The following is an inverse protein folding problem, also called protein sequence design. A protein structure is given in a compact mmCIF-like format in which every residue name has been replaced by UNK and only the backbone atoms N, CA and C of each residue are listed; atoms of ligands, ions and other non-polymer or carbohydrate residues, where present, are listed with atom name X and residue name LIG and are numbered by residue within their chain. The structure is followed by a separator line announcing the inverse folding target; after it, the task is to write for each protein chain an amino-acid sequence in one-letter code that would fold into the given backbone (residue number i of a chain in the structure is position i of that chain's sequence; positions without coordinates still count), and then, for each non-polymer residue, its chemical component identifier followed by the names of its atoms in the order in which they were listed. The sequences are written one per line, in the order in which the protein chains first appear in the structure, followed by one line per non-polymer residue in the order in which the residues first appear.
data_IF_476485739314
#
_entry.id   IF_476485739314
#
_cell.length_a   1.000
_cell.length_b   1.000
_cell.length_c   1.000
_cell.angle_alpha   90.00
_cell.angle_beta   90.00
_cell.angle_gamma   90.00
#
_symmetry.space_group_name_H-M   'P 1'
#
loop_
_entity.id
_entity.type
_entity.pdbx_description
1 polymer ?
#
# COMPACT_ATOMS: atom_id res chain seq x y z
N UNK A 1 4.84 4.01 10.06
CA UNK A 1 3.94 2.18 10.39
C UNK A 1 5.06 1.40 9.92
N UNK A 2 5.49 0.52 10.52
CA UNK A 2 6.49 -0.26 10.20
C UNK A 2 5.50 -1.82 9.36
N UNK A 3 5.73 -2.41 8.38
CA UNK A 3 5.27 -3.03 7.91
C UNK A 3 6.74 -4.54 8.25
N UNK A 4 5.38 -5.56 8.38
CA UNK A 4 6.36 -6.95 8.79
C UNK A 4 5.84 -7.99 7.98
N UNK A 5 6.72 -9.14 8.10
CA UNK A 5 6.54 -10.16 7.21
C UNK A 5 5.07 -10.70 7.32
N UNK A 6 4.91 -10.66 8.65
CA UNK A 6 3.26 -11.47 8.68
C UNK A 6 2.55 -10.43 8.34
N UNK A 7 2.09 -9.30 8.04
CA UNK A 7 1.30 -8.37 7.51
C UNK A 7 1.29 -8.55 6.03
N UNK A 8 2.49 -8.77 5.65
CA UNK A 8 2.69 -9.18 4.11
C UNK A 8 2.24 -10.63 3.71
N UNK A 9 2.24 -11.47 4.19
CA UNK A 9 1.76 -12.45 4.24
C UNK A 9 0.29 -12.35 4.00
N UNK A 10 -0.69 -11.76 4.91
CA UNK A 10 -1.85 -11.75 5.30
C UNK A 10 -2.38 -11.00 3.85
N UNK A 11 -2.08 -9.98 3.69
CA UNK A 11 -2.23 -8.69 2.45
C UNK A 11 -2.03 -9.51 1.20
N UNK A 12 -1.21 -10.22 0.71
CA UNK A 12 -0.92 -11.31 -0.28
C UNK A 12 -2.02 -12.61 -0.39
N UNK A 13 -1.98 -13.25 0.26
CA UNK A 13 -3.00 -14.31 0.48
C UNK A 13 -4.56 -13.54 0.35
N UNK A 14 -4.58 -12.64 1.11
CA UNK A 14 -5.93 -11.83 0.76
C UNK A 14 -6.06 -11.10 -1.10
N UNK A 15 -4.97 -10.80 -1.79
CA UNK A 15 -5.00 -10.85 -3.14
C UNK A 15 -4.94 -11.75 -3.65
N UNK A 16 -5.19 -13.04 -3.48
CA UNK A 16 -4.69 -14.31 -3.52
C UNK A 16 -3.19 -14.99 -4.27
N UNK A 17 -2.10 -13.78 -3.95
CA UNK A 17 -1.04 -14.13 -4.73
C UNK A 17 -0.63 -15.16 -3.39
N UNK A 18 0.19 -16.68 -3.90
CA UNK A 18 1.25 -17.59 -3.56
C UNK A 18 2.23 -17.08 -3.28
N UNK A 19 2.86 -15.84 -3.11
CA UNK A 19 4.38 -15.48 -2.67
C UNK A 19 5.07 -16.63 -1.59
N UNK A 20 6.34 -16.99 -1.57
CA UNK A 20 6.87 -17.25 -0.40
C UNK A 20 7.68 -15.87 -0.26
N UNK A 21 8.03 -16.71 1.83
CA UNK A 21 8.75 -15.36 2.33
C UNK A 21 10.14 -14.64 1.84
N UNK A 22 10.61 -14.77 1.07
CA UNK A 22 11.91 -14.53 0.37
C UNK A 22 11.12 -13.12 -0.58
N UNK A 23 10.14 -13.98 -1.81
CA UNK A 23 9.49 -12.68 -2.39
C UNK A 23 9.14 -11.77 -1.67
N UNK A 24 8.14 -11.84 -0.29
CA UNK A 24 7.43 -10.87 0.22
C UNK A 24 8.97 -10.07 0.90
N UNK A 25 9.71 -10.57 1.31
CA UNK A 25 11.29 -9.75 2.22
C UNK A 25 11.47 -8.69 1.00
N UNK A 26 12.12 -9.68 -0.27
CA UNK A 26 12.39 -8.84 -1.41
C UNK A 26 11.76 -7.42 -2.32
N UNK A 27 10.50 -7.34 -1.65
CA UNK A 27 9.73 -6.65 -2.24
C UNK A 27 9.55 -5.37 -0.76
N UNK A 28 10.08 -5.60 0.71
CA UNK A 28 9.64 -4.66 1.91
C UNK A 28 10.13 -3.38 1.68
N UNK A 29 11.65 -3.15 1.16
CA UNK A 29 11.79 -1.98 0.89
C UNK A 29 11.64 -1.44 -0.19
N UNK A 30 10.79 -1.49 -1.11
CA UNK A 30 9.75 -0.76 -2.08
C UNK A 30 8.83 -0.02 -1.55
N UNK A 31 7.66 -1.60 -0.68
CA UNK A 31 6.65 -1.58 0.35
C UNK A 31 6.69 0.01 1.04
N UNK A 32 8.35 -0.03 1.95
CA UNK A 32 8.11 1.14 2.68
C UNK A 32 8.30 2.65 2.40
N UNK A 33 9.29 2.41 1.26
CA UNK A 33 9.16 3.52 0.25
C UNK A 33 7.93 4.18 -0.06
N UNK A 34 7.06 3.54 -0.51
CA UNK A 34 5.64 3.30 -0.96
C UNK A 34 4.61 4.09 -0.02
N UNK A 35 4.72 2.85 1.43
CA UNK A 35 3.90 3.42 2.63
C UNK A 35 4.64 5.18 2.94
N UNK A 36 5.83 5.28 3.37
CA UNK A 36 6.13 6.79 3.18
C UNK A 36 6.03 7.85 2.53
N UNK A 37 5.47 7.50 1.18
CA UNK A 37 5.39 8.73 -0.07
C UNK A 37 3.47 8.93 0.85
N UNK A 38 2.57 7.69 0.83
CA UNK A 38 1.58 8.23 1.29
C UNK A 38 1.06 8.74 2.50
N UNK A 39 1.97 8.21 3.20
CA UNK A 39 1.80 9.15 4.72
C UNK A 39 2.20 10.69 4.32
N UNK A 40 3.14 11.18 3.74
CA UNK A 40 3.00 12.51 2.88
C UNK A 40 1.72 13.23 2.52
N UNK A 41 1.02 12.40 1.69
CA UNK A 41 -0.77 12.67 1.57
C UNK A 41 -1.62 12.80 2.36
N UNK A 42 -1.05 11.95 3.55
CA UNK A 42 -2.23 12.14 4.70
C UNK A 42 -1.66 13.46 5.71
N UNK A 43 -0.82 14.10 5.49
CA UNK A 43 -0.79 15.57 6.27
C UNK A 43 -1.25 16.63 5.40
N UNK A 44 -2.08 16.39 4.07
CA UNK A 44 -2.80 17.48 3.52
C UNK A 44 -3.54 17.78 4.15
N UNK A 45 -3.92 18.82 4.51
CA UNK A 45 -5.19 19.72 5.02
C UNK A 45 -6.56 19.12 4.24
N UNK A 46 -6.91 17.92 3.87
CA UNK A 46 -8.14 17.81 2.95
C UNK A 46 -9.87 18.20 3.20
N UNK A 47 -9.69 18.88 4.99
CA UNK A 47 -11.23 19.09 4.99
C UNK A 47 -12.27 19.44 4.67
N UNK A 48 -11.86 20.20 3.16
CA UNK A 48 -12.81 20.75 2.43
C UNK A 48 -12.96 19.88 1.14
N UNK A 49 -12.03 18.96 0.54
CA UNK A 49 -12.27 18.76 -0.62
C UNK A 49 -13.13 17.45 -0.64
N UNK A 50 -14.27 17.22 -1.65
CA UNK A 50 -14.63 16.15 -1.93
C UNK A 50 -14.19 15.17 -2.34
N UNK A 51 -14.23 13.73 -2.24
CA UNK A 51 -13.88 12.80 -2.78
C UNK A 51 -14.39 12.70 -4.16
N UNK A 52 -13.22 12.46 -5.28
CA UNK A 52 -13.24 13.12 -6.83
C UNK A 52 -13.64 11.41 -6.89
N UNK A 53 -15.03 11.17 -7.76
CA UNK A 53 -14.45 9.26 -8.46
C UNK A 53 -14.48 10.06 -10.50
N UNK A 54 -13.31 9.93 -10.67
CA UNK A 54 -13.22 9.91 -12.08
C UNK A 54 -13.18 8.63 -12.76
N UNK A 55 -14.79 8.62 -13.42
CA UNK A 55 -14.87 7.26 -14.23
C UNK A 55 -14.30 7.28 -15.79
N UNK A 56 -13.29 6.71 -15.85
CA UNK A 56 -11.89 6.60 -17.02
C UNK A 56 -13.31 5.59 -18.29
N UNK A 57 -13.67 6.45 -18.94
CA UNK A 57 -14.81 5.72 -20.42
C UNK A 57 -13.61 5.18 -21.24
N UNK A 58 -13.73 3.89 -21.51
CA UNK A 58 -12.99 3.59 -22.52
C UNK A 58 -13.71 3.47 -23.24
#
# INVERSE_FOLDING_TARGET
MEINLETLQRITRTAGFAWTDAELEALRPALQRSLELLARLEALPLETVEPTLQYRML
#
